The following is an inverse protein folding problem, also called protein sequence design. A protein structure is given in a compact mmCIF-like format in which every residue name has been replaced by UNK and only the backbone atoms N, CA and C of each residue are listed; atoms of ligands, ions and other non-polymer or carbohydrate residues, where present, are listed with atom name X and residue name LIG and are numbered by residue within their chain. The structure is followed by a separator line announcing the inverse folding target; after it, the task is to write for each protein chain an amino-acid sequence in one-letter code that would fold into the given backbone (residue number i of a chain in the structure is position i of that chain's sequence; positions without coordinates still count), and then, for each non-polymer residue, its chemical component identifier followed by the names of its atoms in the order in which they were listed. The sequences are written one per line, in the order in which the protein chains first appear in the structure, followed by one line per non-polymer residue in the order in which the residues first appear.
data_IF_431790009578
#
_entry.id   IF_431790009578
#
_cell.length_a   1.000
_cell.length_b   1.000
_cell.length_c   1.000
_cell.angle_alpha   90.00
_cell.angle_beta   90.00
_cell.angle_gamma   90.00
#
_symmetry.space_group_name_H-M   'P 1'
#
loop_
_entity.id
_entity.type
_entity.pdbx_description
1 polymer ?
#
# COMPACT_ATOMS: atom_id res chain seq x y z
N UNK A 1 -136.66 26.36 1.74
CA UNK A 1 -135.62 25.33 2.03
C UNK A 1 -134.32 25.86 1.25
N UNK A 2 -133.48 26.19 2.07
CA UNK A 2 -132.16 27.32 1.38
C UNK A 2 -131.37 26.07 0.67
N UNK A 3 -130.40 26.45 -0.30
CA UNK A 3 -129.59 25.91 -0.22
C UNK A 3 -128.15 26.69 0.06
N UNK A 4 -127.21 25.39 0.09
CA UNK A 4 -126.11 26.17 0.77
C UNK A 4 -124.73 26.81 -0.34
N UNK A 5 -124.11 27.53 0.24
CA UNK A 5 -123.16 28.50 -0.65
C UNK A 5 -121.62 27.57 -0.83
N UNK A 6 -120.99 28.10 -1.94
CA UNK A 6 -119.88 27.31 -2.51
C UNK A 6 -118.99 28.00 -1.04
N UNK A 7 -118.44 27.23 -0.59
CA UNK A 7 -116.95 27.14 -0.07
C UNK A 7 -115.52 27.52 -0.56
N UNK A 8 -114.67 29.08 -0.77
CA UNK A 8 -113.91 29.24 -1.29
C UNK A 8 -112.48 28.80 -1.14
N UNK A 9 -111.90 28.53 -1.96
CA UNK A 9 -110.65 27.61 -2.21
C UNK A 9 -109.67 27.88 -1.00
N UNK A 10 -109.05 27.22 0.10
CA UNK A 10 -108.07 27.61 1.45
C UNK A 10 -107.14 28.29 0.54
N UNK A 11 -106.95 29.71 1.52
CA UNK A 11 -105.39 30.70 0.94
C UNK A 11 -104.16 29.83 1.64
N UNK A 12 -103.62 28.99 1.12
CA UNK A 12 -102.13 28.86 1.31
C UNK A 12 -100.83 29.80 1.10
N UNK A 13 -101.06 30.63 2.25
CA UNK A 13 -100.23 31.33 1.79
C UNK A 13 -99.11 31.19 3.56
N UNK A 14 -97.94 31.95 3.59
CA UNK A 14 -97.04 32.11 5.16
C UNK A 14 -96.34 30.68 5.16
N UNK A 15 -95.32 30.15 4.46
CA UNK A 15 -94.05 29.61 5.22
C UNK A 15 -92.99 29.65 4.54
N UNK A 16 -92.92 30.22 3.10
CA UNK A 16 -91.86 29.99 2.39
C UNK A 16 -90.07 30.68 2.85
N UNK A 17 -90.57 31.99 3.98
CA UNK A 17 -89.74 32.85 4.29
C UNK A 17 -88.29 32.09 5.39
N UNK A 18 -88.36 31.08 6.01
CA UNK A 18 -87.81 30.26 6.97
C UNK A 18 -87.12 29.27 6.28
N UNK A 19 -86.88 28.85 5.34
CA UNK A 19 -86.22 28.28 4.44
C UNK A 19 -84.69 29.02 4.07
N UNK A 20 -84.67 29.83 3.85
CA UNK A 20 -83.81 30.74 3.10
C UNK A 20 -82.87 31.06 4.24
N UNK A 21 -83.10 31.65 4.98
CA UNK A 21 -82.35 32.04 6.43
C UNK A 21 -80.94 30.67 6.53
N UNK A 22 -81.50 29.05 6.87
CA UNK A 22 -80.81 27.90 7.17
C UNK A 22 -79.85 27.98 6.07
N UNK A 23 -80.40 28.24 4.92
CA UNK A 23 -79.35 27.88 3.16
C UNK A 23 -78.65 28.62 3.41
N UNK A 24 -78.09 29.61 3.47
CA UNK A 24 -77.50 31.16 3.61
C UNK A 24 -76.23 30.29 4.36
N UNK A 25 -76.90 29.86 5.82
CA UNK A 25 -76.49 30.03 7.30
C UNK A 25 -75.22 28.76 6.94
N UNK A 26 -75.68 27.99 5.64
CA UNK A 26 -74.71 26.90 5.92
C UNK A 26 -73.80 26.81 4.75
N UNK A 27 -74.51 27.66 4.07
CA UNK A 27 -73.34 28.01 2.86
C UNK A 27 -72.18 28.97 3.24
N UNK A 28 -72.17 29.87 4.39
CA UNK A 28 -71.38 30.67 4.85
C UNK A 28 -70.71 29.65 5.61
N UNK A 29 -70.77 28.80 6.62
CA UNK A 29 -70.14 27.91 6.74
C UNK A 29 -69.21 27.22 6.23
N UNK A 30 -69.55 26.46 4.93
CA UNK A 30 -68.95 26.23 4.21
C UNK A 30 -68.13 26.32 3.36
N UNK A 31 -67.96 28.26 3.48
CA UNK A 31 -67.61 28.82 2.58
C UNK A 31 -66.07 28.86 3.39
N UNK A 32 -66.28 29.16 4.68
CA UNK A 32 -65.45 29.57 5.96
C UNK A 32 -64.31 28.27 6.23
N UNK A 33 -64.69 26.68 5.92
CA UNK A 33 -64.34 26.03 6.31
C UNK A 33 -62.89 25.83 4.65
N UNK A 34 -64.17 25.83 3.57
CA UNK A 34 -62.80 26.00 2.34
C UNK A 34 -61.97 27.08 2.16
N UNK A 35 -62.51 28.02 2.70
CA UNK A 35 -61.11 29.17 2.96
C UNK A 35 -59.83 28.85 3.84
N UNK A 36 -60.35 28.69 5.24
CA UNK A 36 -59.25 27.94 6.03
C UNK A 36 -58.52 26.68 5.51
N UNK A 37 -59.40 25.61 4.59
CA UNK A 37 -58.31 24.71 4.03
C UNK A 37 -57.35 24.96 3.03
N UNK A 38 -57.98 25.96 1.98
CA UNK A 38 -57.37 27.23 0.99
C UNK A 38 -55.89 27.73 1.90
N UNK A 39 -56.18 27.95 3.12
CA UNK A 39 -55.32 28.84 3.59
C UNK A 39 -54.48 27.91 4.12
N UNK A 40 -54.59 26.96 4.76
CA UNK A 40 -53.46 25.65 5.07
C UNK A 40 -52.88 24.79 4.20
N UNK A 41 -53.91 25.03 2.82
CA UNK A 41 -52.83 24.23 2.06
C UNK A 41 -51.52 25.27 1.46
N UNK A 42 -52.35 26.74 1.27
CA UNK A 42 -51.35 27.35 0.50
C UNK A 42 -50.00 27.61 1.45
N UNK A 43 -50.01 28.11 2.56
CA UNK A 43 -49.26 27.31 3.81
C UNK A 43 -48.37 26.58 3.36
N UNK A 44 -48.89 25.07 3.75
CA UNK A 44 -48.11 24.20 3.59
C UNK A 44 -47.34 24.14 1.82
N UNK A 45 -47.98 24.17 1.07
CA UNK A 45 -47.52 24.83 -0.39
C UNK A 45 -45.98 25.57 0.31
N UNK A 46 -46.13 26.63 0.43
CA UNK A 46 -44.80 27.67 0.69
C UNK A 46 -43.67 27.15 1.33
N UNK A 47 -44.15 25.99 2.65
CA UNK A 47 -42.88 25.67 3.46
C UNK A 47 -42.57 24.53 2.19
N UNK A 48 -43.19 23.90 1.94
CA UNK A 48 -42.70 22.76 0.44
C UNK A 48 -41.68 23.41 -0.26
N UNK A 49 -42.09 24.69 -1.04
CA UNK A 49 -41.31 25.21 -1.90
C UNK A 49 -40.45 26.08 -1.33
N UNK A 50 -39.89 26.22 -0.12
CA UNK A 50 -38.51 26.93 0.50
C UNK A 50 -37.97 25.32 0.96
N UNK A 51 -38.71 24.24 1.27
CA UNK A 51 -37.41 23.25 1.45
C UNK A 51 -36.96 22.59 0.31
N UNK A 52 -37.69 23.03 -0.92
CA UNK A 52 -37.29 22.52 -2.14
C UNK A 52 -36.15 23.19 -2.52
N UNK A 53 -36.37 24.55 -2.23
CA UNK A 53 -35.17 25.65 -2.61
C UNK A 53 -34.04 25.42 -1.58
N UNK A 54 -33.92 25.05 -0.13
CA UNK A 54 -33.05 24.58 0.65
C UNK A 54 -32.54 23.49 0.06
N UNK A 55 -32.74 22.27 -0.48
CA UNK A 55 -32.17 21.45 -1.09
C UNK A 55 -31.93 21.04 -2.04
N UNK A 56 -32.20 22.37 -2.65
CA UNK A 56 -31.19 22.52 -4.21
C UNK A 56 -29.74 23.24 -3.80
N UNK A 57 -30.12 24.31 -3.26
CA UNK A 57 -28.77 24.76 -2.67
C UNK A 57 -27.90 23.56 -2.29
N UNK A 58 -27.77 23.09 -1.00
CA UNK A 58 -27.53 21.71 -0.28
C UNK A 58 -26.96 21.32 -1.23
N UNK A 59 -27.66 20.66 -2.90
CA UNK A 59 -27.51 19.51 -3.49
C UNK A 59 -26.02 20.28 -4.20
N UNK A 60 -26.10 21.53 -4.81
CA UNK A 60 -25.28 22.23 -5.41
C UNK A 60 -23.96 22.60 -4.51
N UNK A 61 -23.87 22.46 -3.20
CA UNK A 61 -22.41 22.31 -2.49
C UNK A 61 -22.06 21.65 -2.70
N UNK A 62 -22.72 20.26 -2.19
CA UNK A 62 -22.11 18.54 -2.58
C UNK A 62 -21.73 18.35 -3.68
N UNK A 63 -22.58 19.15 -4.94
CA UNK A 63 -22.04 18.51 -6.01
C UNK A 63 -20.46 19.36 -6.27
N UNK A 64 -20.06 20.82 -6.19
CA UNK A 64 -19.05 21.58 -5.96
C UNK A 64 -18.11 20.53 -4.95
N UNK A 65 -18.06 20.08 -3.61
CA UNK A 65 -17.51 19.38 -2.83
C UNK A 65 -17.05 18.39 -3.46
N UNK A 66 -17.80 17.16 -3.94
CA UNK A 66 -17.26 16.10 -4.82
C UNK A 66 -16.78 16.16 -5.81
N UNK A 67 -16.97 16.87 -6.82
CA UNK A 67 -16.12 17.73 -7.50
C UNK A 67 -14.41 17.74 -7.34
N UNK A 68 -14.45 18.83 -6.02
CA UNK A 68 -13.52 19.36 -5.82
C UNK A 68 -12.45 17.59 -5.47
N UNK A 69 -13.27 17.20 -4.84
CA UNK A 69 -12.52 15.97 -4.12
C UNK A 69 -12.16 14.91 -5.21
N UNK A 70 -12.70 14.69 -6.09
CA UNK A 70 -12.79 13.72 -7.50
C UNK A 70 -11.42 14.27 -7.88
N UNK A 71 -11.27 15.85 -8.33
CA UNK A 71 -9.87 16.25 -8.63
C UNK A 71 -8.80 16.00 -7.95
N UNK A 72 -8.94 16.32 -6.50
CA UNK A 72 -8.41 15.81 -5.52
C UNK A 72 -7.68 14.02 -5.45
N UNK A 73 -8.64 13.00 -5.58
CA UNK A 73 -8.19 11.80 -6.11
C UNK A 73 -7.63 11.47 -7.44
N UNK A 74 -7.87 12.27 -8.56
CA UNK A 74 -6.96 12.00 -9.62
C UNK A 74 -5.68 12.29 -9.94
N UNK A 75 -5.12 13.84 -9.17
CA UNK A 75 -4.21 13.92 -9.61
C UNK A 75 -3.11 13.16 -8.70
N UNK A 76 -3.13 12.41 -7.58
CA UNK A 76 -2.35 10.72 -6.78
C UNK A 76 -2.24 10.04 -7.58
N UNK A 77 -3.40 9.63 -8.20
CA UNK A 77 -3.44 8.19 -9.14
C UNK A 77 -2.40 8.49 -10.54
N UNK A 78 -2.49 9.95 -11.05
CA UNK A 78 -1.23 10.32 -12.25
C UNK A 78 -0.17 10.29 -11.48
N UNK A 79 0.46 10.77 -10.34
CA UNK A 79 1.37 11.64 -9.64
C UNK A 79 2.22 9.84 -9.56
N UNK A 80 1.65 8.88 -8.89
CA UNK A 80 2.13 7.81 -8.59
C UNK A 80 2.36 6.81 -10.11
N UNK A 81 0.79 6.72 -10.95
CA UNK A 81 1.75 6.47 -12.58
C UNK A 81 2.56 6.74 -12.95
N UNK A 82 2.96 7.90 -13.28
CA UNK A 82 4.49 9.07 -13.40
C UNK A 82 5.59 8.46 -12.74
N UNK A 83 5.47 8.07 -11.45
CA UNK A 83 6.65 7.58 -10.44
C UNK A 83 6.82 6.25 -10.86
N UNK A 84 5.57 5.50 -10.97
CA UNK A 84 6.03 4.17 -11.10
C UNK A 84 6.41 3.85 -12.90
N UNK A 85 6.24 5.14 -13.56
CA UNK A 85 6.47 4.76 -15.24
C UNK A 85 8.35 5.36 -15.02
N UNK A 86 8.54 6.16 -14.29
CA UNK A 86 9.50 6.56 -14.01
C UNK A 86 10.76 5.57 -13.45
N UNK A 87 10.20 4.92 -12.00
CA UNK A 87 11.03 3.59 -11.79
C UNK A 87 11.58 2.49 -12.69
N UNK A 88 10.59 2.19 -13.41
CA UNK A 88 10.27 0.86 -14.44
C UNK A 88 11.32 1.70 -15.81
N UNK A 89 11.19 2.81 -15.84
CA UNK A 89 11.90 3.06 -17.42
C UNK A 89 13.22 3.67 -17.00
N UNK A 90 13.99 3.73 -15.80
CA UNK A 90 15.30 4.13 -15.01
C UNK A 90 15.88 2.91 -14.90
N UNK A 91 14.89 1.50 -15.04
CA UNK A 91 15.21 0.25 -14.78
C UNK A 91 15.82 -0.36 -16.18
N UNK A 92 15.29 0.13 -17.06
CA UNK A 92 15.41 0.04 -18.94
C UNK A 92 16.43 -0.11 -18.95
N UNK A 93 16.69 1.57 -18.95
CA UNK A 93 18.16 2.24 -19.88
C UNK A 93 19.00 2.40 -19.10
N UNK A 94 19.49 1.79 -17.99
CA UNK A 94 20.79 1.49 -17.04
C UNK A 94 21.47 0.10 -17.67
N UNK A 95 21.83 -0.25 -18.55
CA UNK A 95 22.84 -1.01 -19.34
C UNK A 95 24.21 -1.03 -18.51
N UNK A 96 24.35 -1.81 -17.20
CA UNK A 96 25.34 -1.74 -16.60
C UNK A 96 25.31 -0.64 -15.73
N UNK A 97 25.21 -0.47 -14.49
CA UNK A 97 25.42 -0.37 -12.96
C UNK A 97 25.02 -0.65 -12.21
N UNK A 98 25.33 -1.78 -11.12
CA UNK A 98 25.16 -1.80 -9.27
C UNK A 98 23.73 -2.71 -9.53
N UNK A 99 23.85 -3.79 -8.80
CA UNK A 99 22.75 -4.13 -8.07
C UNK A 99 21.76 -3.56 -7.36
N UNK A 100 20.73 -3.05 -8.18
CA UNK A 100 19.79 -1.77 -7.15
C UNK A 100 19.06 -3.07 -6.17
N UNK A 101 18.92 -2.40 -5.32
CA UNK A 101 18.20 -3.05 -3.71
C UNK A 101 16.57 -2.90 -4.25
N UNK A 102 16.77 -4.14 -4.66
CA UNK A 102 14.63 -4.68 -4.75
C UNK A 102 14.41 -4.02 -3.19
N UNK A 103 13.87 -2.88 -3.70
CA UNK A 103 12.60 -2.47 -2.35
C UNK A 103 11.79 -2.69 -2.71
N UNK A 104 11.29 -3.73 -1.76
CA UNK A 104 9.88 -4.53 -1.35
C UNK A 104 8.76 -3.23 -0.77
N UNK A 105 8.08 -2.51 -2.15
CA UNK A 105 7.07 -1.51 -1.81
C UNK A 105 5.65 -2.32 -0.99
N UNK A 106 6.10 -3.64 -0.66
CA UNK A 106 4.95 -4.27 0.38
C UNK A 106 4.70 -3.15 1.69
N UNK A 107 5.05 -1.61 1.97
CA UNK A 107 4.78 -0.82 2.70
C UNK A 107 3.20 -1.16 3.61
N UNK A 108 3.09 -2.25 4.35
CA UNK A 108 1.57 -2.43 5.00
C UNK A 108 1.60 -1.79 6.11
N UNK A 109 0.93 -0.34 6.02
CA UNK A 109 0.57 -0.18 7.17
C UNK A 109 0.04 -0.91 8.78
N UNK A 110 1.46 -1.47 9.14
CA UNK A 110 0.95 -2.15 10.48
C UNK A 110 0.65 -1.41 11.88
N UNK A 111 -0.29 -1.95 12.42
CA UNK A 111 -0.88 -1.41 13.56
C UNK A 111 0.45 -1.61 14.63
N UNK A 112 0.17 -0.42 15.65
CA UNK A 112 1.09 0.06 16.26
C UNK A 112 1.69 -1.43 16.96
N UNK A 113 1.04 -2.13 17.73
CA UNK A 113 1.04 -3.90 18.05
C UNK A 113 1.58 -4.55 17.29
N UNK A 114 1.17 -4.95 15.80
CA UNK A 114 1.67 -5.86 14.88
C UNK A 114 3.20 -5.45 14.57
N UNK A 115 3.17 -4.16 14.39
CA UNK A 115 4.58 -3.62 13.96
C UNK A 115 5.65 -3.73 14.71
N UNK A 116 5.68 -4.06 16.17
CA UNK A 116 6.19 -3.84 17.28
C UNK A 116 6.76 -5.48 17.01
N UNK A 117 5.78 -6.46 17.27
CA UNK A 117 6.11 -7.81 17.01
C UNK A 117 7.16 -8.12 15.55
N UNK A 118 6.77 -7.57 14.58
CA UNK A 118 7.34 -7.88 13.45
C UNK A 118 9.16 -7.43 14.12
N UNK A 119 9.14 -5.91 14.29
CA UNK A 119 10.29 -5.63 14.04
C UNK A 119 11.09 -5.68 15.29
N UNK A 120 10.67 -6.64 16.49
CA UNK A 120 11.28 -7.34 17.42
C UNK A 120 11.67 -8.72 16.59
N UNK A 121 11.23 -9.47 16.24
CA UNK A 121 11.54 -10.58 15.07
C UNK A 121 12.62 -10.37 14.46
N UNK A 122 12.89 -9.01 13.57
CA UNK A 122 13.77 -8.78 12.46
C UNK A 122 14.72 -8.25 13.55
N UNK A 123 14.90 -7.74 14.53
CA UNK A 123 15.99 -7.47 15.39
C UNK A 123 16.81 -9.02 15.81
N UNK A 124 15.99 -10.11 16.24
CA UNK A 124 16.21 -10.83 16.70
C UNK A 124 17.28 -11.53 15.60
N UNK A 125 16.76 -12.12 14.21
CA UNK A 125 17.15 -12.43 12.99
C UNK A 125 18.48 -11.90 12.72
N UNK A 126 18.52 -10.75 12.75
CA UNK A 126 19.55 -9.69 12.37
C UNK A 126 20.92 -9.84 13.49
N UNK A 127 20.44 -9.98 14.83
CA UNK A 127 21.23 -10.32 15.69
C UNK A 127 22.21 -12.22 15.41
N UNK A 128 21.00 -12.91 14.97
CA UNK A 128 21.50 -14.49 14.97
C UNK A 128 22.61 -14.62 13.64
N UNK A 129 22.05 -13.42 12.73
CA UNK A 129 22.78 -13.58 11.10
C UNK A 129 24.51 -13.18 11.61
N UNK A 130 24.38 -11.46 12.41
CA UNK A 130 26.15 -11.17 13.39
C UNK A 130 26.01 -11.92 13.82
N UNK A 131 25.58 -12.98 14.52
CA UNK A 131 26.35 -14.00 15.90
C UNK A 131 26.74 -15.20 14.70
N UNK A 132 26.82 -15.64 13.83
CA UNK A 132 26.93 -16.38 12.87
C UNK A 132 28.00 -16.07 12.50
N UNK A 133 28.00 -14.92 11.25
CA UNK A 133 29.41 -14.34 10.69
C UNK A 133 30.31 -14.18 11.88
N UNK A 134 30.21 -13.53 13.29
CA UNK A 134 31.40 -13.48 14.01
C UNK A 134 32.01 -14.82 14.57
N UNK A 135 30.92 -16.21 14.64
CA UNK A 135 31.32 -17.43 14.89
C UNK A 135 32.29 -17.86 13.52
N UNK A 136 31.74 -17.81 12.42
CA UNK A 136 32.57 -18.33 11.22
C UNK A 136 33.77 -17.38 10.77
N UNK A 137 34.06 -15.80 11.40
CA UNK A 137 34.99 -15.33 11.55
C UNK A 137 36.14 -15.85 12.18
N UNK A 138 35.87 -15.98 13.71
CA UNK A 138 36.69 -16.52 14.86
C UNK A 138 37.03 -17.97 14.58
N UNK A 139 36.27 -18.78 13.83
CA UNK A 139 36.88 -20.48 13.27
C UNK A 139 37.48 -19.78 12.35
N UNK A 140 37.59 -19.09 11.43
CA UNK A 140 38.73 -19.12 10.18
C UNK A 140 39.89 -18.16 11.11
N UNK A 141 40.04 -17.16 11.70
CA UNK A 141 40.58 -17.11 12.33
C UNK A 141 42.02 -17.89 13.28
N UNK A 142 41.01 -18.84 13.68
CA UNK A 142 41.76 -19.88 14.52
C UNK A 142 42.32 -21.05 13.33
N UNK A 143 41.83 -21.56 12.76
CA UNK A 143 42.49 -22.33 11.02
C UNK A 143 43.48 -21.36 10.85
N UNK A 144 43.41 -20.46 10.46
CA UNK A 144 44.54 -19.68 9.61
C UNK A 144 45.98 -19.02 11.30
N UNK A 145 45.57 -19.06 12.11
CA UNK A 145 46.73 -19.56 13.21
C UNK A 145 47.17 -20.90 13.21
N UNK A 146 46.19 -21.86 13.24
CA UNK A 146 46.95 -23.31 13.22
C UNK A 146 47.67 -23.24 12.08
N UNK A 147 47.76 -22.54 10.70
CA UNK A 147 48.39 -22.71 9.41
C UNK A 147 49.54 -22.15 9.11
N UNK A 148 49.60 -21.04 10.16
CA UNK A 148 50.80 -20.89 10.47
C UNK A 148 51.87 -20.75 10.98
N UNK A 149 51.43 -21.76 12.05
CA UNK A 149 52.16 -22.35 13.31
C UNK A 149 52.88 -23.98 12.76
N UNK A 150 51.95 -24.14 11.86
CA UNK A 150 52.12 -25.65 10.49
C UNK A 150 53.27 -24.98 9.62
N UNK A 151 53.42 -23.55 8.74
CA UNK A 151 54.51 -23.46 8.13
C UNK A 151 55.02 -23.10 8.62
N UNK A 152 55.73 -22.66 9.78
CA UNK A 152 56.82 -22.04 10.89
C UNK A 152 57.49 -23.62 10.79
N UNK A 153 56.74 -25.23 11.00
CA UNK A 153 57.31 -25.89 11.32
C UNK A 153 57.87 -26.65 9.64
N UNK A 154 59.17 -26.08 9.59
CA UNK A 154 59.91 -26.26 8.29
C UNK A 154 60.39 -27.73 7.58
N UNK A 155 59.79 -28.77 8.37
CA UNK A 155 59.82 -30.35 7.73
C UNK A 155 58.95 -31.01 7.42
N UNK A 156 58.14 -29.83 6.50
CA UNK A 156 56.86 -30.88 5.90
C UNK A 156 57.60 -30.59 4.01
N UNK A 157 57.61 -31.99 4.20
CA UNK A 157 57.65 -32.23 2.45
C UNK A 157 56.39 -32.38 1.89
N UNK A 158 55.97 -31.68 0.85
CA UNK A 158 55.28 -32.02 0.08
C UNK A 158 55.09 -33.27 -0.87
N UNK A 159 54.17 -34.20 -0.63
CA UNK A 159 54.27 -35.73 -1.16
C UNK A 159 53.14 -35.31 -2.09
N UNK A 160 52.87 -33.76 -3.18
CA UNK A 160 51.50 -34.14 -3.97
C UNK A 160 51.76 -33.97 -5.17
N UNK A 161 51.28 -34.23 -5.93
CA UNK A 161 51.37 -33.72 -7.73
C UNK A 161 50.37 -32.20 -7.56
N UNK A 162 50.99 -31.49 -8.33
CA UNK A 162 51.49 -30.39 -8.93
C UNK A 162 49.87 -30.13 -9.69
N UNK A 163 48.56 -30.37 -9.51
CA UNK A 163 47.96 -30.05 -10.62
C UNK A 163 46.94 -28.86 -10.62
N UNK A 164 46.30 -28.34 -11.92
CA UNK A 164 45.31 -27.46 -11.98
C UNK A 164 44.32 -27.56 -10.54
N UNK A 165 43.99 -28.93 -10.08
CA UNK A 165 42.57 -29.17 -9.41
C UNK A 165 42.90 -28.26 -7.83
N UNK A 166 44.12 -28.01 -7.48
CA UNK A 166 44.72 -27.78 -6.21
C UNK A 166 44.10 -26.69 -5.90
N UNK A 167 43.30 -26.47 -4.58
CA UNK A 167 42.84 -25.67 -3.89
C UNK A 167 43.71 -24.81 -3.50
N UNK A 168 43.37 -23.47 -3.83
CA UNK A 168 43.98 -22.15 -3.88
C UNK A 168 44.57 -22.11 -2.68
N UNK A 169 44.29 -22.62 -1.06
CA UNK A 169 45.38 -22.46 0.12
C UNK A 169 46.45 -23.03 0.01
N UNK A 170 46.03 -24.17 -0.30
CA UNK A 170 46.90 -25.79 -0.95
C UNK A 170 48.61 -24.69 -1.52
N UNK A 171 48.26 -24.17 -2.84
CA UNK A 171 49.35 -23.62 -3.27
C UNK A 171 49.93 -22.14 -2.80
N UNK A 172 49.04 -21.41 -2.04
CA UNK A 172 49.32 -20.86 -0.89
C UNK A 172 50.89 -21.04 0.12
N UNK A 173 50.26 -22.41 0.92
CA UNK A 173 51.51 -23.11 1.53
C UNK A 173 52.59 -23.86 0.77
N UNK A 174 52.46 -23.93 -0.48
CA UNK A 174 53.30 -24.36 -1.09
C UNK A 174 54.59 -23.07 -1.47
N UNK A 175 53.73 -22.40 -2.01
CA UNK A 175 54.49 -21.27 -2.42
C UNK A 175 55.27 -20.69 -0.96
N UNK A 176 54.26 -20.42 0.25
CA UNK A 176 55.15 -20.25 1.52
C UNK A 176 56.59 -21.29 1.65
N UNK A 177 56.24 -22.42 1.48
CA UNK A 177 57.31 -23.38 2.14
C UNK A 177 58.33 -23.16 0.47
N UNK A 178 58.35 -22.77 -0.52
CA UNK A 178 59.04 -22.54 -1.29
C UNK A 178 59.58 -20.94 -0.84
N UNK A 179 59.48 -19.93 -0.33
CA UNK A 179 59.93 -18.98 -0.01
C UNK A 179 59.35 -17.67 -1.06
N UNK A 180 58.50 -18.41 -1.95
CA UNK A 180 57.55 -17.35 -2.66
C UNK A 180 56.21 -16.34 -2.47
N UNK A 181 55.98 -15.07 -3.20
CA UNK A 181 55.05 -14.36 -2.97
C UNK A 181 53.74 -15.25 -3.15
N UNK A 182 52.77 -15.43 -1.85
CA UNK A 182 51.43 -15.86 -1.59
C UNK A 182 50.61 -15.06 -2.59
N UNK A 183 50.40 -13.64 -2.58
CA UNK A 183 49.21 -13.14 -3.33
C UNK A 183 49.46 -13.08 -4.72
N UNK A 184 47.79 -13.41 -5.13
CA UNK A 184 47.75 -13.87 -6.28
C UNK A 184 46.19 -14.23 -6.88
N UNK A 185 46.12 -14.76 -7.95
CA UNK A 185 44.85 -15.66 -8.47
C UNK A 185 45.18 -16.68 -8.61
N UNK A 186 44.48 -17.88 -8.35
CA UNK A 186 45.55 -19.54 -8.00
C UNK A 186 45.97 -19.40 -10.09
N UNK A 187 45.89 -18.67 -10.83
CA UNK A 187 46.83 -19.34 -11.84
C UNK A 187 48.24 -18.99 -11.99
N UNK A 188 47.82 -17.83 -11.21
CA UNK A 188 49.30 -16.79 -10.43
C UNK A 188 50.20 -17.31 -9.88
N UNK A 189 49.68 -18.14 -8.97
CA UNK A 189 50.50 -18.88 -7.63
C UNK A 189 50.86 -20.00 -8.19
N UNK A 190 50.13 -20.77 -9.52
CA UNK A 190 50.50 -22.31 -10.11
C UNK A 190 51.85 -21.93 -11.01
N UNK A 191 51.37 -20.78 -11.72
CA UNK A 191 52.55 -20.48 -12.73
C UNK A 191 54.10 -20.41 -11.91
N UNK A 192 53.69 -19.38 -10.74
CA UNK A 192 55.04 -18.72 -9.88
C UNK A 192 56.02 -20.12 -9.85
N UNK A 193 54.68 -21.35 -8.97
CA UNK A 193 55.79 -22.63 -8.18
C UNK A 193 55.92 -23.54 -9.76
N UNK A 194 55.43 -23.80 -11.01
CA UNK A 194 56.10 -24.15 -11.90
C UNK A 194 57.29 -23.71 -12.41
N UNK A 195 57.36 -22.08 -12.79
CA UNK A 195 58.02 -21.30 -12.82
C UNK A 195 59.81 -21.53 -11.79
N UNK A 196 59.39 -21.65 -10.75
CA UNK A 196 60.35 -21.97 -9.83
C UNK A 196 61.42 -22.93 -10.20
N UNK A 197 60.06 -24.39 -9.79
CA UNK A 197 61.15 -25.36 -10.43
C UNK A 197 61.51 -25.69 -12.03
N UNK A 198 60.80 -24.82 -12.42
CA UNK A 198 61.81 -24.91 -14.29
C UNK A 198 63.36 -24.15 -14.10
N UNK A 199 63.13 -23.31 -13.13
CA UNK A 199 64.60 -22.54 -12.65
C UNK A 199 65.43 -23.32 -12.13
N UNK A 200 64.86 -24.16 -11.36
CA UNK A 200 65.60 -25.14 -10.01
C UNK A 200 65.35 -26.46 -10.39
N UNK A 201 65.81 -27.40 -12.03
CA UNK A 201 65.42 -28.27 -12.29
C UNK A 201 65.93 -29.39 -11.21
N UNK A 202 66.98 -29.17 -10.28
CA UNK A 202 67.63 -30.01 -9.28
C UNK A 202 66.80 -30.36 -8.32
N UNK A 203 65.97 -29.21 -7.81
CA UNK A 203 64.65 -29.53 -6.84
C UNK A 203 63.85 -30.71 -7.71
N UNK A 204 63.61 -31.32 -9.22
CA UNK A 204 62.88 -32.24 -9.82
C UNK A 204 63.20 -33.96 -9.15
N UNK A 205 64.36 -33.72 -8.94
CA UNK A 205 65.29 -34.92 -9.51
C UNK A 205 65.01 -35.94 -7.92
N UNK A 206 65.25 -35.59 -7.10
CA UNK A 206 65.16 -36.55 -5.82
C UNK A 206 63.72 -37.12 -5.39
N UNK A 207 63.21 -37.16 -6.06
CA UNK A 207 61.70 -38.05 -5.74
C UNK A 207 61.65 -39.49 -6.52
#
# INVERSE_FOLDING_TARGET
MPTPAPQGPPSFFHHTTWSTSRALSWSATLLAIAHDELKSAAERLREVEDKVRELEEENELLKNVNGAAETHCCFPGKMVAHLQWKLNSKETNKGKRHRAKKVNISARILTSAEGQAELQQLREQEELKKQKVVEVKAKKALEEQARQEWRDNHSHLFMGTLNKTKRKDELEDLAAALALPEAGKKDNLLNRIIGHFNKFPQLRSDQ
#
